data_IF_184990528911
#
_entry.id   IF_184990528911
#
_cell.length_a   1.000
_cell.length_b   1.000
_cell.length_c   1.000
_cell.angle_alpha   90.00
_cell.angle_beta   90.00
_cell.angle_gamma   90.00
#
_symmetry.space_group_name_H-M   'P 1'
#
loop_
_entity.id
_entity.type
_entity.pdbx_description
1 polymer ?
2 non-polymer ?
3 non-polymer ?
4 water ?
#
# COMPACT_ATOMS: atom_id res chain seq x y z
N UNK A 12 14.73 -5.21 10.63
CA UNK A 12 13.52 -6.01 10.48
C UNK A 12 12.61 -5.88 11.70
N UNK A 13 13.07 -5.09 12.67
CA UNK A 13 12.39 -5.00 13.97
C UNK A 13 11.25 -3.99 13.88
N UNK A 14 10.00 -4.41 14.07
CA UNK A 14 8.88 -3.45 13.97
C UNK A 14 8.87 -2.39 15.06
N UNK A 15 9.61 -2.57 16.16
CA UNK A 15 9.64 -1.56 17.20
C UNK A 15 10.67 -0.46 16.95
N UNK A 16 11.63 -0.69 16.06
CA UNK A 16 12.55 0.34 15.60
C UNK A 16 11.79 1.15 14.54
N UNK A 17 10.91 2.02 15.03
CA UNK A 17 9.93 2.68 14.17
C UNK A 17 9.82 4.16 14.50
N UNK A 18 10.81 4.72 15.19
CA UNK A 18 10.73 6.09 15.68
C UNK A 18 11.70 7.04 15.00
N UNK A 19 12.95 6.63 14.71
CA UNK A 19 13.92 7.56 14.14
C UNK A 19 13.57 7.88 12.69
N UNK A 20 13.71 9.14 12.33
CA UNK A 20 13.28 9.59 11.00
C UNK A 20 14.17 9.00 9.90
N UNK A 21 13.56 8.38 8.91
CA UNK A 21 14.27 7.93 7.71
C UNK A 21 13.75 8.75 6.56
N UNK A 22 14.58 9.65 6.01
CA UNK A 22 14.16 10.60 4.98
C UNK A 22 14.83 10.26 3.66
N UNK A 23 14.09 9.59 2.77
CA UNK A 23 14.61 9.19 1.47
C UNK A 23 14.60 10.32 0.45
N UNK A 24 14.20 11.54 0.83
CA UNK A 24 14.56 12.68 0.00
C UNK A 24 15.97 13.19 0.29
N UNK A 25 16.61 12.70 1.35
CA UNK A 25 17.95 13.12 1.74
C UNK A 25 18.95 11.95 1.76
N UNK A 26 18.50 10.71 1.61
CA UNK A 26 19.39 9.55 1.59
C UNK A 26 18.97 8.62 0.47
N UNK A 27 19.89 7.76 0.04
CA UNK A 27 19.61 6.79 -0.99
C UNK A 27 18.56 5.77 -0.52
N UNK A 28 17.62 5.45 -1.40
CA UNK A 28 16.55 4.52 -1.04
C UNK A 28 17.10 3.09 -0.97
N UNK A 29 16.72 2.39 0.10
CA UNK A 29 17.01 0.96 0.24
C UNK A 29 15.84 0.37 1.01
N UNK A 30 15.05 -0.48 0.35
CA UNK A 30 13.85 -1.03 0.98
C UNK A 30 14.18 -1.88 2.20
N UNK A 31 15.38 -2.47 2.24
CA UNK A 31 15.72 -3.27 3.40
C UNK A 31 15.85 -2.44 4.68
N UNK A 32 16.07 -1.13 4.55
CA UNK A 32 16.09 -0.28 5.74
C UNK A 32 14.71 -0.07 6.35
N UNK A 33 13.64 -0.33 5.61
CA UNK A 33 12.28 -0.11 6.11
C UNK A 33 11.44 -1.39 6.14
N UNK A 34 12.04 -2.55 5.90
CA UNK A 34 11.26 -3.79 5.89
C UNK A 34 10.43 -3.95 7.18
N UNK A 35 11.05 -3.75 8.35
CA UNK A 35 10.32 -3.89 9.60
C UNK A 35 9.20 -2.88 9.75
N UNK A 36 9.45 -1.65 9.31
CA UNK A 36 8.43 -0.60 9.38
C UNK A 36 7.23 -0.87 8.47
N UNK A 37 7.40 -1.67 7.42
CA UNK A 37 6.32 -1.99 6.50
C UNK A 37 5.47 -3.20 6.94
N UNK A 38 5.74 -3.77 8.12
CA UNK A 38 4.91 -4.86 8.62
C UNK A 38 3.54 -4.33 9.03
N UNK A 39 2.55 -5.19 8.94
CA UNK A 39 1.17 -4.88 9.28
C UNK A 39 0.60 -5.96 10.19
N UNK A 40 -0.44 -5.62 10.93
CA UNK A 40 -1.16 -6.61 11.69
C UNK A 40 -2.10 -7.36 10.76
N UNK A 41 -2.39 -8.63 11.06
CA UNK A 41 -3.30 -9.42 10.23
C UNK A 41 -4.67 -8.77 10.08
N UNK A 42 -5.26 -8.94 8.89
CA UNK A 42 -6.62 -8.47 8.58
C UNK A 42 -6.74 -6.95 8.62
N UNK A 43 -5.63 -6.22 8.51
CA UNK A 43 -5.69 -4.74 8.49
C UNK A 43 -5.19 -4.08 7.21
N UNK A 44 -4.47 -4.76 6.33
CA UNK A 44 -3.81 -4.04 5.23
C UNK A 44 -4.80 -3.66 4.16
N UNK A 45 -4.69 -2.41 3.71
CA UNK A 45 -5.40 -1.94 2.53
C UNK A 45 -4.41 -1.59 1.42
N UNK A 46 -4.87 -1.69 0.19
CA UNK A 46 -4.21 -1.22 -1.01
C UNK A 46 -5.18 -0.27 -1.71
N UNK A 47 -4.72 0.39 -2.74
CA UNK A 47 -5.62 1.25 -3.51
C UNK A 47 -5.05 1.50 -4.90
N UNK A 48 -5.94 1.82 -5.84
CA UNK A 48 -5.50 2.29 -7.14
C UNK A 48 -6.68 2.90 -7.88
N UNK A 49 -6.41 3.96 -8.66
CA UNK A 49 -7.37 4.45 -9.61
C UNK A 49 -8.51 5.26 -9.01
N UNK A 50 -9.45 5.60 -9.88
CA UNK A 50 -10.55 6.49 -9.53
C UNK A 50 -11.83 5.99 -10.16
N UNK A 51 -12.96 6.37 -9.58
CA UNK A 51 -14.28 6.16 -10.18
C UNK A 51 -14.95 7.51 -10.33
N UNK A 52 -15.26 7.87 -11.57
CA UNK A 52 -15.87 9.18 -11.83
C UNK A 52 -15.02 10.28 -11.19
N UNK A 53 -13.70 10.14 -11.29
CA UNK A 53 -12.76 11.11 -10.79
C UNK A 53 -12.46 11.01 -9.29
N UNK A 54 -13.15 10.15 -8.55
CA UNK A 54 -13.04 10.09 -7.08
C UNK A 54 -12.09 8.94 -6.74
N UNK A 55 -11.11 9.20 -5.89
CA UNK A 55 -10.13 8.15 -5.53
C UNK A 55 -8.85 8.78 -5.00
N UNK A 56 -7.74 8.11 -5.23
CA UNK A 56 -6.47 8.66 -4.77
C UNK A 56 -6.08 8.18 -3.38
N UNK A 57 -4.84 8.49 -3.01
CA UNK A 57 -4.28 7.98 -1.76
C UNK A 57 -5.03 8.48 -0.54
N UNK A 58 -5.59 9.69 -0.59
CA UNK A 58 -6.25 10.24 0.59
C UNK A 58 -7.64 9.66 0.82
N UNK A 59 -8.39 9.37 -0.26
CA UNK A 59 -9.67 8.68 -0.11
C UNK A 59 -9.43 7.27 0.45
N UNK A 60 -8.39 6.58 -0.05
CA UNK A 60 -8.07 5.25 0.45
C UNK A 60 -7.71 5.32 1.93
N UNK A 61 -6.95 6.33 2.33
CA UNK A 61 -6.58 6.45 3.73
C UNK A 61 -7.81 6.62 4.62
N UNK A 62 -8.74 7.49 4.21
CA UNK A 62 -9.95 7.73 5.01
C UNK A 62 -10.79 6.45 5.14
N UNK A 63 -10.99 5.74 4.04
CA UNK A 63 -11.76 4.49 4.07
C UNK A 63 -11.07 3.47 4.96
N UNK A 64 -9.74 3.32 4.81
CA UNK A 64 -8.99 2.34 5.62
C UNK A 64 -9.10 2.68 7.10
N UNK A 65 -8.88 3.94 7.46
CA UNK A 65 -8.97 4.30 8.86
C UNK A 65 -10.36 4.03 9.41
N UNK A 66 -11.40 4.40 8.65
CA UNK A 66 -12.76 4.22 9.14
C UNK A 66 -13.09 2.76 9.36
N UNK A 67 -12.43 1.86 8.63
CA UNK A 67 -12.68 0.44 8.76
C UNK A 67 -11.64 -0.27 9.63
N UNK A 68 -10.80 0.49 10.32
CA UNK A 68 -9.85 -0.09 11.26
C UNK A 68 -8.58 -0.64 10.64
N UNK A 69 -8.23 -0.19 9.43
CA UNK A 69 -7.06 -0.69 8.72
C UNK A 69 -6.04 0.39 8.43
N UNK A 70 -5.08 0.08 7.57
CA UNK A 70 -3.94 0.94 7.28
C UNK A 70 -3.71 0.84 5.78
N UNK A 71 -3.02 1.84 5.23
CA UNK A 71 -2.59 1.80 3.84
C UNK A 71 -1.07 1.79 3.82
N UNK A 72 -0.50 1.64 2.62
CA UNK A 72 0.95 1.79 2.48
C UNK A 72 1.39 3.17 2.93
N UNK A 73 0.68 4.21 2.46
CA UNK A 73 1.08 5.56 2.76
C UNK A 73 0.87 5.88 4.25
N UNK A 74 -0.20 5.39 4.86
CA UNK A 74 -0.37 5.66 6.28
C UNK A 74 0.68 4.94 7.11
N UNK A 75 1.08 3.74 6.70
CA UNK A 75 2.14 3.01 7.40
C UNK A 75 3.46 3.74 7.26
N UNK A 76 3.77 4.22 6.05
CA UNK A 76 4.99 4.99 5.82
C UNK A 76 4.98 6.24 6.72
N UNK A 77 3.87 6.97 6.77
CA UNK A 77 3.83 8.19 7.57
C UNK A 77 3.95 7.86 9.06
N UNK A 78 3.22 6.83 9.51
CA UNK A 78 3.17 6.54 10.93
C UNK A 78 4.48 5.97 11.47
N UNK A 79 5.33 5.44 10.61
CA UNK A 79 6.63 4.91 11.00
C UNK A 79 7.77 5.85 10.68
N UNK A 80 7.47 7.13 10.46
CA UNK A 80 8.51 8.16 10.38
C UNK A 80 9.42 7.97 9.15
N UNK A 81 8.83 7.58 8.02
CA UNK A 81 9.55 7.47 6.75
C UNK A 81 9.08 8.61 5.85
N UNK A 82 10.01 9.23 5.13
CA UNK A 82 9.70 10.14 4.04
C UNK A 82 10.17 9.49 2.75
N UNK A 83 9.22 9.23 1.84
CA UNK A 83 9.54 8.66 0.53
C UNK A 83 9.85 9.76 -0.46
N UNK A 84 10.59 9.46 -1.54
CA UNK A 84 10.69 10.42 -2.63
C UNK A 84 9.31 10.67 -3.20
N UNK A 85 9.09 11.91 -3.62
CA UNK A 85 7.90 12.26 -4.37
C UNK A 85 7.77 11.35 -5.59
N UNK A 86 6.62 10.71 -5.73
CA UNK A 86 6.41 9.85 -6.87
C UNK A 86 6.16 10.68 -8.12
N UNK A 87 6.79 10.29 -9.22
CA UNK A 87 6.60 10.94 -10.50
C UNK A 87 6.81 9.91 -11.60
N UNK A 88 5.88 9.82 -12.54
CA UNK A 88 5.93 8.72 -13.51
C UNK A 88 7.16 8.78 -14.41
N UNK A 89 7.83 9.93 -14.47
CA UNK A 89 9.00 10.11 -15.33
C UNK A 89 10.32 10.19 -14.56
N UNK A 90 10.31 9.90 -13.25
CA UNK A 90 11.54 9.86 -12.47
C UNK A 90 11.83 8.44 -12.03
N UNK A 91 12.74 7.75 -12.70
CA UNK A 91 12.89 6.30 -12.47
C UNK A 91 13.13 5.95 -11.02
N UNK A 92 13.98 6.69 -10.31
CA UNK A 92 14.32 6.29 -8.96
C UNK A 92 13.11 6.31 -8.05
N UNK A 93 12.14 7.20 -8.29
CA UNK A 93 10.97 7.20 -7.42
C UNK A 93 9.98 6.12 -7.80
N UNK A 94 9.90 5.78 -9.09
CA UNK A 94 9.10 4.64 -9.50
C UNK A 94 9.61 3.36 -8.85
N UNK A 95 10.92 3.11 -8.96
CA UNK A 95 11.50 1.92 -8.34
C UNK A 95 11.29 1.90 -6.83
N UNK A 96 11.49 3.04 -6.16
CA UNK A 96 11.34 3.07 -4.70
C UNK A 96 9.92 2.69 -4.28
N UNK A 97 8.91 3.26 -4.93
CA UNK A 97 7.53 2.95 -4.59
C UNK A 97 7.16 1.53 -4.97
N UNK A 98 7.67 1.03 -6.09
CA UNK A 98 7.40 -0.36 -6.46
C UNK A 98 7.97 -1.31 -5.42
N UNK A 99 9.20 -1.06 -4.96
CA UNK A 99 9.83 -1.95 -3.98
C UNK A 99 9.16 -1.87 -2.62
N UNK A 100 8.79 -0.67 -2.18
CA UNK A 100 8.08 -0.55 -0.92
C UNK A 100 6.73 -1.25 -0.98
N UNK A 101 6.01 -1.07 -2.10
CA UNK A 101 4.73 -1.76 -2.27
C UNK A 101 4.91 -3.26 -2.25
N UNK A 102 5.98 -3.76 -2.88
CA UNK A 102 6.19 -5.20 -2.91
C UNK A 102 6.49 -5.76 -1.53
N UNK A 103 7.31 -5.07 -0.74
CA UNK A 103 7.65 -5.54 0.61
C UNK A 103 6.46 -5.41 1.55
N UNK A 104 5.68 -4.33 1.43
CA UNK A 104 4.45 -4.25 2.18
C UNK A 104 3.54 -5.44 1.84
N UNK A 105 3.37 -5.74 0.55
CA UNK A 105 2.46 -6.82 0.16
C UNK A 105 3.00 -8.19 0.57
N UNK A 106 4.33 -8.38 0.55
CA UNK A 106 4.93 -9.66 0.95
C UNK A 106 4.59 -10.01 2.38
N UNK A 107 4.40 -8.99 3.22
CA UNK A 107 4.29 -9.18 4.65
C UNK A 107 2.86 -9.13 5.18
N UNK A 108 1.86 -8.92 4.31
CA UNK A 108 0.48 -8.91 4.80
C UNK A 108 -0.01 -10.34 5.06
N UNK A 109 -1.03 -10.43 5.90
CA UNK A 109 -1.67 -11.71 6.21
C UNK A 109 -3.17 -11.50 6.42
N UNK A 110 -3.94 -12.56 6.12
CA UNK A 110 -5.35 -12.61 6.43
C UNK A 110 -6.22 -11.98 5.36
N UNK A 111 -7.24 -11.24 5.78
CA UNK A 111 -8.20 -10.62 4.85
C UNK A 111 -7.72 -9.23 4.47
N UNK A 112 -7.58 -9.02 3.17
CA UNK A 112 -7.00 -7.81 2.60
C UNK A 112 -8.10 -7.03 1.87
N UNK A 113 -8.03 -5.71 1.95
CA UNK A 113 -8.99 -4.86 1.25
C UNK A 113 -8.26 -3.92 0.31
N UNK A 114 -8.93 -3.51 -0.78
CA UNK A 114 -8.30 -2.67 -1.77
C UNK A 114 -9.32 -1.68 -2.30
N UNK A 115 -9.01 -0.39 -2.26
CA UNK A 115 -9.93 0.66 -2.77
C UNK A 115 -9.56 0.86 -4.22
N UNK A 116 -10.34 0.28 -5.13
CA UNK A 116 -9.97 0.20 -6.54
C UNK A 116 -11.04 0.89 -7.37
N UNK A 117 -10.63 1.95 -8.08
CA UNK A 117 -11.55 2.64 -8.98
C UNK A 117 -11.76 1.91 -10.29
N UNK A 118 -12.77 2.39 -11.02
CA UNK A 118 -13.07 1.82 -12.32
C UNK A 118 -12.08 2.25 -13.40
N UNK A 119 -11.32 3.32 -13.21
CA UNK A 119 -10.33 3.76 -14.17
C UNK A 119 -8.95 3.70 -13.53
N UNK A 120 -8.05 2.92 -14.10
CA UNK A 120 -6.70 2.73 -13.56
C UNK A 120 -5.67 3.28 -14.53
N UNK A 121 -4.52 3.71 -14.01
CA UNK A 121 -3.49 4.20 -14.89
C UNK A 121 -2.72 3.04 -15.52
N UNK A 122 -2.22 3.20 -16.74
CA UNK A 122 -1.34 2.17 -17.30
C UNK A 122 -0.09 2.02 -16.43
N UNK A 123 0.25 0.77 -16.12
CA UNK A 123 1.38 0.55 -15.25
C UNK A 123 1.09 0.69 -13.77
N UNK A 124 -0.18 0.80 -13.37
CA UNK A 124 -0.50 0.94 -11.96
C UNK A 124 0.05 -0.22 -11.15
N UNK A 125 0.53 0.10 -9.94
CA UNK A 125 1.22 -0.88 -9.11
C UNK A 125 0.27 -1.96 -8.64
N UNK A 126 -1.02 -1.65 -8.51
CA UNK A 126 -1.99 -2.61 -7.97
C UNK A 126 -2.13 -3.83 -8.88
N UNK A 127 -2.45 -3.60 -10.15
CA UNK A 127 -2.70 -4.72 -11.05
C UNK A 127 -1.42 -5.41 -11.44
N UNK A 128 -0.33 -4.66 -11.56
CA UNK A 128 0.89 -5.17 -12.17
C UNK A 128 1.91 -5.67 -11.14
N UNK A 129 1.81 -5.28 -9.87
CA UNK A 129 2.78 -5.65 -8.83
C UNK A 129 2.08 -6.28 -7.61
N UNK A 130 1.16 -5.53 -7.00
CA UNK A 130 0.65 -5.89 -5.68
C UNK A 130 -0.33 -7.07 -5.73
N UNK A 131 -1.37 -7.00 -6.58
CA UNK A 131 -2.34 -8.09 -6.61
C UNK A 131 -1.71 -9.42 -7.01
N UNK A 132 -0.81 -9.49 -7.98
CA UNK A 132 -0.11 -10.75 -8.21
C UNK A 132 0.68 -11.23 -7.00
N UNK A 133 1.31 -10.30 -6.27
CA UNK A 133 2.03 -10.70 -5.05
C UNK A 133 1.07 -11.29 -4.00
N UNK A 134 -0.13 -10.69 -3.85
CA UNK A 134 -1.10 -11.19 -2.86
C UNK A 134 -1.63 -12.57 -3.24
N UNK A 135 -1.90 -12.79 -4.54
CA UNK A 135 -2.32 -14.10 -5.00
C UNK A 135 -1.25 -15.15 -4.76
N UNK A 136 0.04 -14.75 -4.78
CA UNK A 136 1.16 -15.66 -4.50
C UNK A 136 1.47 -15.81 -3.00
N UNK A 137 0.73 -15.12 -2.14
CA UNK A 137 1.03 -15.09 -0.72
C UNK A 137 0.10 -16.07 0.00
N UNK A 138 0.59 -17.22 0.46
CA UNK A 138 -0.32 -18.21 1.08
C UNK A 138 -0.98 -17.73 2.35
N UNK A 139 -0.46 -16.67 2.98
CA UNK A 139 -1.06 -16.13 4.19
C UNK A 139 -2.27 -15.26 3.92
N UNK A 140 -2.49 -14.88 2.67
CA UNK A 140 -3.65 -14.04 2.30
C UNK A 140 -4.81 -14.98 2.03
N UNK A 141 -5.93 -14.75 2.73
CA UNK A 141 -7.09 -15.61 2.60
C UNK A 141 -8.21 -15.01 1.77
N UNK A 142 -8.23 -13.68 1.60
CA UNK A 142 -9.34 -13.04 0.90
C UNK A 142 -8.86 -11.67 0.45
N UNK A 143 -9.29 -11.24 -0.73
CA UNK A 143 -9.08 -9.86 -1.19
C UNK A 143 -10.45 -9.31 -1.60
N UNK A 144 -10.86 -8.20 -0.96
CA UNK A 144 -12.14 -7.56 -1.22
C UNK A 144 -11.86 -6.16 -1.75
N UNK A 145 -12.46 -5.80 -2.89
CA UNK A 145 -12.32 -4.44 -3.39
C UNK A 145 -13.46 -3.58 -2.90
N UNK A 146 -13.18 -2.27 -2.78
CA UNK A 146 -14.15 -1.26 -2.37
C UNK A 146 -14.07 -0.13 -3.40
N UNK A 147 -15.21 0.26 -3.97
CA UNK A 147 -15.16 1.35 -4.94
C UNK A 147 -14.96 2.68 -4.21
N UNK A 148 -14.01 3.52 -4.64
CA UNK A 148 -13.73 4.76 -3.89
C UNK A 148 -14.86 5.76 -3.86
N UNK A 149 -15.74 5.74 -4.86
CA UNK A 149 -16.87 6.67 -4.91
C UNK A 149 -18.11 6.08 -4.26
N UNK A 150 -18.45 4.84 -4.60
CA UNK A 150 -19.75 4.27 -4.25
C UNK A 150 -19.73 3.37 -3.03
N UNK A 151 -18.56 2.86 -2.63
CA UNK A 151 -18.46 1.93 -1.52
C UNK A 151 -18.88 0.51 -1.83
N UNK A 152 -19.23 0.19 -3.08
CA UNK A 152 -19.64 -1.17 -3.40
C UNK A 152 -18.46 -2.11 -3.17
N UNK A 153 -18.72 -3.24 -2.54
CA UNK A 153 -17.67 -4.19 -2.19
C UNK A 153 -17.85 -5.48 -2.97
N UNK A 154 -16.74 -6.03 -3.47
CA UNK A 154 -16.76 -7.28 -4.21
C UNK A 154 -15.59 -8.12 -3.72
N UNK A 155 -15.85 -9.39 -3.42
CA UNK A 155 -14.75 -10.31 -3.11
C UNK A 155 -14.15 -10.75 -4.45
N UNK A 156 -12.90 -10.37 -4.71
CA UNK A 156 -12.25 -10.70 -5.96
C UNK A 156 -11.36 -11.95 -5.83
N UNK A 157 -11.07 -12.38 -4.62
CA UNK A 157 -10.24 -13.57 -4.43
C UNK A 157 -10.53 -14.14 -3.05
N UNK A 158 -10.69 -15.46 -2.95
CA UNK A 158 -10.85 -16.06 -1.63
C UNK A 158 -10.25 -17.46 -1.69
N UNK A 159 -9.20 -17.69 -0.90
CA UNK A 159 -8.44 -18.92 -0.97
C UNK A 159 -9.01 -19.84 0.11
#
# INVERSE_FOLDING_TARGET
>A
MGSSHHHHHHSQDPSNRYSKIDFTQTDFDVELIRGRLKTDPDTAFFWSGRTDGIGGMDVAKKIAKNKGGVTLESTIDDTNIVMPEWDFNTPSSVTAWEEASNVYAEQVSGEIRAVVGSELRPGNIWENIELPRLKANPNVTKVTTIDPKTGVEKIIFER
#
